data_IF_234436380830
#
_entry.id   IF_234436380830
#
_cell.length_a   1.000
_cell.length_b   1.000
_cell.length_c   1.000
_cell.angle_alpha   90.00
_cell.angle_beta   90.00
_cell.angle_gamma   90.00
#
_symmetry.space_group_name_H-M   'P 1'
#
loop_
_entity.id
_entity.type
_entity.pdbx_description
1 polymer ?
#
# COMPACT_ATOMS: atom_id res chain seq x y z
N UNK A 1 -5.26 -4.11 -22.55
CA UNK A 1 -3.53 -3.76 -22.40
C UNK A 1 -3.34 -4.52 -20.38
N UNK A 2 -2.49 -4.55 -20.74
CA UNK A 2 -1.35 -5.59 -19.58
C UNK A 2 -0.92 -4.36 -17.97
N UNK A 3 -1.93 -4.77 -17.00
CA UNK A 3 -1.53 -3.84 -16.42
C UNK A 3 -0.69 -4.51 -15.06
N UNK A 4 0.47 -4.18 -14.35
CA UNK A 4 0.82 -4.81 -13.34
C UNK A 4 0.12 -4.13 -11.81
N UNK A 5 0.15 -4.58 -10.77
CA UNK A 5 -0.81 -3.96 -9.55
C UNK A 5 0.58 -4.58 -8.29
N UNK A 6 0.55 -3.76 -7.44
CA UNK A 6 1.65 -4.14 -5.91
C UNK A 6 0.87 -3.86 -4.76
N UNK A 7 0.81 -5.63 -4.17
CA UNK A 7 0.00 -5.35 -2.64
C UNK A 7 0.16 -4.18 -1.46
N UNK A 8 -0.07 -3.41 -1.00
CA UNK A 8 0.31 -3.29 0.48
C UNK A 8 0.33 -4.42 1.89
N UNK A 9 0.60 -3.48 2.73
CA UNK A 9 0.42 -4.32 4.18
C UNK A 9 -0.77 -4.96 4.48
N UNK A 10 -0.72 -5.98 5.20
CA UNK A 10 -1.85 -6.95 5.21
C UNK A 10 -1.56 -8.48 4.09
N UNK A 11 -0.49 -8.04 3.05
CA UNK A 11 -0.38 -9.27 2.19
C UNK A 11 0.89 -10.29 2.87
N UNK A 12 1.62 -9.61 3.52
CA UNK A 12 2.58 -10.98 4.18
C UNK A 12 2.15 -11.59 4.80
N UNK A 13 3.04 -12.51 4.53
CA UNK A 13 3.40 -14.08 5.47
C UNK A 13 4.13 -14.66 5.57
N UNK A 14 4.88 -15.51 6.68
CA UNK A 14 6.26 -16.16 6.55
C UNK A 14 6.15 -17.08 5.88
N UNK A 15 7.58 -17.12 5.14
CA UNK A 15 7.97 -18.01 4.33
C UNK A 15 8.20 -17.46 2.57
N UNK A 16 7.24 -15.77 3.04
CA UNK A 16 7.40 -14.96 1.25
C UNK A 16 8.71 -15.02 0.81
N UNK A 17 8.88 -15.17 -0.61
CA UNK A 17 9.99 -14.66 -0.97
C UNK A 17 11.28 -16.14 -1.06
N UNK A 18 11.30 -16.83 0.12
CA UNK A 18 12.06 -17.83 -0.14
C UNK A 18 12.28 -18.63 -0.84
N UNK A 19 11.73 -18.97 -1.85
CA UNK A 19 11.76 -20.10 -3.39
C UNK A 19 12.39 -19.22 -4.18
N UNK A 20 12.13 -17.79 -4.02
CA UNK A 20 12.54 -16.58 -5.62
C UNK A 20 14.10 -16.69 -4.75
N UNK A 21 14.36 -16.71 -3.51
CA UNK A 21 15.49 -16.46 -3.06
C UNK A 21 16.62 -17.67 -3.63
N UNK A 22 16.08 -19.19 -3.35
CA UNK A 22 17.05 -19.98 -3.08
C UNK A 22 16.88 -20.53 -4.37
N UNK A 23 16.00 -19.90 -5.70
CA UNK A 23 16.03 -20.66 -6.84
C UNK A 23 16.28 -19.21 -8.04
N UNK A 24 16.45 -18.11 -7.79
CA UNK A 24 16.89 -17.28 -8.42
C UNK A 24 18.27 -16.05 -8.21
N UNK A 25 19.65 -16.64 -8.92
CA UNK A 25 21.03 -15.90 -7.99
C UNK A 25 20.48 -14.16 -8.24
N UNK A 26 19.71 -13.48 -9.42
CA UNK A 26 19.21 -12.09 -9.68
C UNK A 26 18.42 -11.87 -8.21
N UNK A 27 17.45 -12.40 -7.66
CA UNK A 27 16.54 -12.60 -6.65
C UNK A 27 17.52 -12.29 -5.32
N UNK A 28 18.37 -13.23 -5.26
CA UNK A 28 19.60 -13.69 -3.99
C UNK A 28 20.26 -12.39 -4.24
N UNK A 29 20.55 -12.06 -4.99
CA UNK A 29 21.49 -10.49 -5.21
C UNK A 29 21.13 -9.48 -4.42
N UNK A 30 19.93 -9.31 -5.23
CA UNK A 30 19.00 -8.31 -4.75
C UNK A 30 18.43 -8.17 -3.17
N UNK A 31 18.06 -10.09 -2.75
CA UNK A 31 17.69 -9.62 -1.20
C UNK A 31 19.05 -9.07 -0.37
N UNK A 32 20.02 -9.74 -0.48
CA UNK A 32 21.30 -9.52 -0.04
C UNK A 32 21.59 -7.86 0.11
N UNK A 33 21.57 -7.57 -1.24
CA UNK A 33 21.70 -6.22 -1.01
C UNK A 33 20.42 -5.32 0.08
N UNK A 34 19.62 -6.00 0.09
CA UNK A 34 18.37 -5.22 0.96
C UNK A 34 18.96 -5.68 2.12
N UNK A 35 19.58 -6.62 2.96
CA UNK A 35 20.00 -6.72 4.17
C UNK A 35 21.26 -5.97 4.75
N UNK A 36 21.75 -6.01 3.51
CA UNK A 36 23.18 -4.56 3.44
C UNK A 36 22.59 -2.70 3.72
N UNK A 37 21.55 -2.44 2.85
CA UNK A 37 21.16 -1.15 3.41
C UNK A 37 20.41 -0.96 4.62
N UNK A 38 19.45 -2.03 4.93
CA UNK A 38 18.78 -1.85 6.02
C UNK A 38 19.30 -2.13 7.51
N UNK A 39 20.80 -2.85 7.27
CA UNK A 39 22.10 -2.71 8.58
C UNK A 39 20.85 -4.15 9.14
N UNK A 40 19.87 -4.65 8.75
CA UNK A 40 19.80 -6.24 9.33
C UNK A 40 19.31 -6.96 8.55
N UNK A 41 19.36 -8.57 8.79
CA UNK A 41 18.85 -9.23 8.04
C UNK A 41 17.46 -9.65 7.94
N UNK A 42 16.43 -9.30 6.89
CA UNK A 42 14.94 -8.72 6.80
C UNK A 42 14.68 -10.12 6.06
N UNK A 43 15.60 -11.17 5.63
CA UNK A 43 15.51 -11.94 4.94
C UNK A 43 14.83 -13.30 5.60
N UNK A 44 15.62 -13.26 7.02
CA UNK A 44 15.66 -13.98 8.11
C UNK A 44 14.17 -14.09 8.78
N UNK A 45 13.44 -12.47 9.03
CA UNK A 45 12.63 -12.78 9.52
C UNK A 45 11.40 -12.83 8.00
N UNK A 46 11.64 -12.31 7.07
CA UNK A 46 10.39 -12.91 5.85
C UNK A 46 10.27 -14.75 5.87
N UNK A 47 11.31 -15.14 5.89
CA UNK A 47 11.60 -16.80 5.42
C UNK A 47 10.92 -17.45 6.48
N UNK A 48 11.85 -17.30 7.83
CA UNK A 48 11.90 -18.28 8.88
C UNK A 48 11.13 -17.40 10.30
N UNK A 49 11.18 -16.30 10.22
CA UNK A 49 10.58 -15.39 11.75
C UNK A 49 9.31 -16.18 12.19
N UNK A 50 8.71 -15.30 13.00
CA UNK A 50 7.20 -15.49 13.51
C UNK A 50 6.23 -14.35 12.58
N UNK A 51 5.14 -14.79 12.58
CA UNK A 51 3.90 -13.49 12.25
C UNK A 51 4.02 -12.10 13.19
N UNK A 52 4.46 -12.59 14.98
CA UNK A 52 4.50 -11.10 15.17
C UNK A 52 5.35 -10.29 14.89
N UNK A 53 6.82 -11.01 14.55
CA UNK A 53 7.89 -10.03 14.32
C UNK A 53 7.75 -9.54 13.00
N UNK A 54 7.16 -10.52 11.50
CA UNK A 54 6.81 -9.87 10.41
C UNK A 54 5.47 -8.82 10.26
N UNK A 55 4.75 -8.78 10.92
CA UNK A 55 3.08 -7.88 11.18
C UNK A 55 4.17 -6.14 11.61
N UNK A 56 5.03 -5.91 12.66
CA UNK A 56 5.63 -4.89 12.55
C UNK A 56 5.79 -3.79 11.68
N UNK A 57 5.19 -2.79 11.64
CA UNK A 57 5.42 -2.14 10.88
C UNK A 57 6.55 -1.50 9.95
N UNK A 58 7.69 -1.59 10.78
CA UNK A 58 9.25 -1.29 10.28
C UNK A 58 9.67 -2.88 9.43
N UNK A 59 9.09 -3.61 9.81
CA UNK A 59 9.00 -5.12 9.11
C UNK A 59 8.31 -5.28 8.20
N UNK A 60 6.85 -5.25 8.06
CA UNK A 60 6.13 -5.48 7.00
C UNK A 60 6.65 -4.52 5.88
N UNK A 61 6.46 -3.52 5.80
CA UNK A 61 6.67 -2.86 4.62
C UNK A 61 7.83 -2.92 3.58
N UNK A 62 9.33 -2.94 4.30
CA UNK A 62 10.20 -3.21 3.57
C UNK A 62 10.10 -4.57 3.05
N UNK A 63 9.41 -5.50 3.91
CA UNK A 63 9.26 -7.09 3.52
C UNK A 63 8.72 -7.26 2.30
N UNK A 64 7.53 -6.67 2.25
CA UNK A 64 6.46 -6.71 1.08
C UNK A 64 7.03 -6.13 -0.19
N UNK A 65 7.45 -4.55 0.43
CA UNK A 65 8.20 -4.05 -0.97
C UNK A 65 9.27 -5.40 -1.62
N UNK A 66 10.06 -5.45 -0.93
CA UNK A 66 10.98 -6.51 -1.69
C UNK A 66 11.17 -7.68 -2.15
N UNK A 67 9.77 -8.47 -1.62
CA UNK A 67 8.91 -9.29 -2.31
C UNK A 67 8.20 -8.62 -4.05
N UNK A 68 7.62 -7.78 -3.77
CA UNK A 68 7.05 -7.30 -4.79
C UNK A 68 8.23 -6.54 -5.87
N UNK A 69 9.31 -5.75 -5.67
CA UNK A 69 10.00 -5.46 -6.33
C UNK A 69 10.97 -6.33 -6.98
N UNK A 70 11.10 -7.52 -6.29
CA UNK A 70 12.15 -8.63 -6.71
C UNK A 70 11.68 -9.43 -7.82
N UNK A 71 10.27 -9.59 -7.19
CA UNK A 71 9.65 -10.35 -7.88
C UNK A 71 9.26 -10.20 -9.72
N UNK A 72 8.60 -8.62 -9.56
CA UNK A 72 8.88 -7.84 -10.44
C UNK A 72 9.98 -7.80 -11.82
N UNK A 73 11.30 -7.63 -11.09
CA UNK A 73 12.88 -7.68 -11.67
C UNK A 73 13.11 -8.75 -12.15
N UNK A 74 12.59 -9.78 -11.52
CA UNK A 74 12.94 -11.31 -12.36
C UNK A 74 11.76 -11.61 -13.23
N UNK A 75 10.92 -11.11 -13.61
CA UNK A 75 10.49 -11.23 -14.83
C UNK A 75 11.16 -11.29 -16.36
N UNK A 76 11.86 -9.76 -16.16
CA UNK A 76 12.62 -9.46 -17.33
C UNK A 76 11.90 -9.25 -18.13
N UNK A 77 12.01 -9.47 -19.26
CA UNK A 77 10.99 -9.27 -21.09
C UNK A 77 9.64 -9.64 -20.05
N UNK A 78 9.03 -10.26 -19.42
CA UNK A 78 7.43 -10.50 -19.34
C UNK A 78 7.34 -9.65 -18.45
N UNK A 79 7.86 -8.63 -17.44
CA UNK A 79 7.61 -7.41 -17.22
C UNK A 79 7.32 -6.37 -17.92
N UNK A 80 6.29 -6.26 -18.77
CA UNK A 80 6.14 -5.13 -19.76
C UNK A 80 4.72 -4.76 -19.66
N UNK A 81 4.78 -3.72 -18.60
CA UNK A 81 3.71 -2.84 -17.90
C UNK A 81 2.99 -2.04 -19.27
N UNK A 82 1.87 -1.68 -19.36
CA UNK A 82 1.68 -0.64 -20.10
C UNK A 82 0.67 0.32 -19.08
N UNK A 83 0.65 0.10 -18.23
CA UNK A 83 0.47 1.02 -16.98
C UNK A 83 0.76 0.18 -15.64
N UNK A 84 1.08 0.72 -14.50
CA UNK A 84 1.33 0.07 -13.06
C UNK A 84 0.26 1.08 -11.78
N UNK A 85 0.21 0.28 -10.70
CA UNK A 85 -0.73 0.86 -9.28
C UNK A 85 0.38 0.07 -8.28
N UNK A 86 -0.27 0.68 -7.06
CA UNK A 86 0.32 0.02 -6.21
C UNK A 86 -0.62 0.67 -5.25
N UNK A 87 -0.99 -0.58 -4.38
CA UNK A 87 -1.70 -0.18 -2.89
C UNK A 87 -0.80 0.51 -1.82
N UNK A 88 -1.03 2.09 -1.59
CA UNK A 88 -0.28 2.35 0.02
C UNK A 88 1.06 2.22 -0.31
N UNK A 89 2.35 1.42 0.63
CA UNK A 89 3.36 1.09 0.25
C UNK A 89 3.63 0.01 -1.06
N UNK A 90 2.72 -0.25 -1.85
CA UNK A 90 2.87 -1.02 -2.85
C UNK A 90 3.08 0.24 -3.72
N UNK A 91 2.42 1.49 -3.88
CA UNK A 91 2.85 2.55 -4.80
C UNK A 91 4.41 3.01 -4.94
N UNK A 92 5.00 3.00 -3.75
CA UNK A 92 6.87 2.70 -3.95
C UNK A 92 7.19 1.56 -4.90
N UNK A 93 6.53 0.44 -4.86
CA UNK A 93 7.00 -0.71 -5.79
C UNK A 93 6.78 -0.64 -6.71
N UNK A 94 5.33 0.28 -7.32
CA UNK A 94 5.03 0.56 -8.62
C UNK A 94 5.78 1.54 -9.65
N UNK A 95 6.82 2.33 -8.39
CA UNK A 95 7.54 3.11 -8.77
C UNK A 95 9.12 2.69 -9.25
N UNK A 96 9.57 1.81 -8.55
CA UNK A 96 11.09 0.97 -8.57
C UNK A 96 10.55 0.06 -9.98
N UNK A 97 9.82 -0.63 -9.98
CA UNK A 97 9.41 -1.46 -11.07
C UNK A 97 9.01 -0.65 -12.77
N UNK A 98 8.16 0.07 -12.04
CA UNK A 98 8.81 1.13 -13.15
C UNK A 98 9.75 2.04 -13.90
N UNK A 99 10.63 2.15 -13.26
CA UNK A 99 12.03 2.96 -12.95
C UNK A 99 12.07 4.01 -12.85
N UNK A 100 10.46 4.47 -11.85
CA UNK A 100 10.73 5.93 -11.49
C UNK A 100 11.96 6.32 -10.21
N UNK A 101 12.08 4.82 -9.55
CA UNK A 101 13.04 5.27 -8.64
C UNK A 101 13.85 3.95 -8.71
N UNK A 102 15.17 4.00 -7.84
CA UNK A 102 16.57 2.97 -8.40
C UNK A 102 15.75 1.88 -7.00
N UNK A 103 16.50 0.77 -7.19
CA UNK A 103 16.35 -0.55 -6.00
C UNK A 103 16.76 0.49 -4.76
N UNK A 104 17.96 0.49 -4.80
CA UNK A 104 18.62 1.15 -3.27
C UNK A 104 17.68 2.03 -2.35
N UNK A 105 17.60 2.90 -3.58
CA UNK A 105 16.95 3.81 -3.27
C UNK A 105 15.43 4.05 -2.70
N UNK A 106 14.76 2.84 -3.63
CA UNK A 106 13.29 2.42 -2.78
C UNK A 106 13.27 1.86 -1.45
N UNK A 107 14.26 0.46 -1.62
CA UNK A 107 14.27 0.43 -0.07
C UNK A 107 14.97 1.24 0.94
N UNK A 108 15.53 2.41 0.60
CA UNK A 108 15.96 3.57 1.85
C UNK A 108 14.40 4.14 2.40
N UNK A 109 13.66 4.31 0.90
CA UNK A 109 12.48 5.28 1.06
C UNK A 109 11.23 4.43 1.83
N UNK A 110 10.97 2.86 1.48
CA UNK A 110 10.44 2.35 2.48
C UNK A 110 10.90 1.91 3.90
N UNK A 111 12.29 1.89 3.88
CA UNK A 111 12.54 1.84 5.29
C UNK A 111 12.08 2.98 5.95
N UNK A 112 12.61 4.14 5.51
CA UNK A 112 12.39 5.54 5.67
C UNK A 112 10.66 5.74 6.46
N UNK A 113 9.77 5.51 5.79
CA UNK A 113 8.47 5.68 5.82
C UNK A 113 8.03 4.52 6.84
N UNK A 114 8.17 3.32 6.58
CA UNK A 114 7.85 2.33 7.81
C UNK A 114 7.83 2.89 9.25
N UNK A 115 9.69 3.52 9.52
CA UNK A 115 10.11 4.36 10.79
C UNK A 115 9.18 4.92 11.02
N UNK A 116 9.19 6.19 10.22
CA UNK A 116 8.21 7.52 10.24
C UNK A 116 6.87 7.22 10.85
N UNK A 117 6.15 6.24 10.33
CA UNK A 117 4.69 5.75 10.39
C UNK A 117 4.91 5.02 11.66
N UNK A 118 5.83 4.08 12.04
CA UNK A 118 5.94 3.43 13.51
C UNK A 118 6.30 4.88 14.50
N UNK A 119 6.71 5.42 14.72
CA UNK A 119 6.99 6.33 15.34
C UNK A 119 5.60 7.37 15.92
N UNK A 120 4.67 7.85 14.27
CA UNK A 120 3.70 8.37 14.23
C UNK A 120 2.48 7.50 14.91
N UNK A 121 2.46 6.59 14.92
CA UNK A 121 1.92 5.33 15.53
C UNK A 121 1.86 5.40 17.73
N UNK A 122 3.32 5.20 17.63
CA UNK A 122 3.70 5.26 19.17
C UNK A 122 3.46 6.89 19.76
N UNK A 123 3.41 7.96 18.93
CA UNK A 123 3.27 9.48 19.44
C UNK A 123 1.68 9.35 19.72
N UNK A 124 0.85 9.06 18.71
CA UNK A 124 -0.66 9.41 18.51
C UNK A 124 -1.46 7.52 18.76
N UNK A 125 -1.84 7.28 19.73
CA UNK A 125 -2.76 5.72 19.17
C UNK A 125 -3.69 6.20 18.46
N UNK A 126 -3.90 5.42 17.40
CA UNK A 126 -4.81 5.33 16.84
C UNK A 126 -4.98 3.88 15.82
N UNK A 127 -6.04 3.46 15.11
CA UNK A 127 -6.43 2.25 14.51
C UNK A 127 -7.44 2.34 13.23
N UNK A 128 -7.08 1.63 12.45
CA UNK A 128 -8.45 1.66 11.44
C UNK A 128 -9.73 0.04 11.48
N UNK A 129 -10.33 0.32 11.02
CA UNK A 129 -11.60 -0.37 10.46
C UNK A 129 -11.97 -0.98 9.31
N UNK A 130 -12.43 -2.29 8.82
CA UNK A 130 -12.65 -2.47 7.85
C UNK A 130 -14.41 -2.48 7.83
N UNK A 131 -15.02 -1.52 6.88
CA UNK A 131 -16.60 -1.53 6.98
C UNK A 131 -17.03 -2.07 5.40
N UNK A 132 -17.64 -2.92 5.46
CA UNK A 132 -18.67 -3.75 4.98
C UNK A 132 -19.87 -3.76 4.49
N UNK A 133 -20.44 -3.29 3.21
CA UNK A 133 -22.20 -3.42 2.70
C UNK A 133 -22.47 -2.23 3.23
N UNK A 134 -21.70 -1.32 3.27
CA UNK A 134 -22.44 -0.14 2.93
C UNK A 134 -22.18 1.19 2.19
N UNK A 135 -22.54 1.64 0.89
CA UNK A 135 -22.10 3.08 0.30
C UNK A 135 -21.33 4.13 0.86
N UNK A 136 -20.44 4.53 0.15
CA UNK A 136 -19.27 5.08 0.59
C UNK A 136 -19.60 6.40 1.38
N UNK A 137 -20.12 6.87 0.34
CA UNK A 137 -21.24 8.16 0.91
C UNK A 137 -21.56 8.43 2.22
N UNK A 138 -21.85 7.19 2.54
CA UNK A 138 -23.01 6.71 3.93
C UNK A 138 -21.90 7.21 5.41
N UNK A 139 -20.65 6.37 4.93
CA UNK A 139 -19.39 5.86 5.65
C UNK A 139 -19.07 7.24 5.75
N UNK A 140 -18.69 8.28 5.19
CA UNK A 140 -18.36 9.35 5.23
C UNK A 140 -18.85 10.30 6.14
N UNK A 141 -20.63 10.21 5.86
CA UNK A 141 -21.22 11.12 6.69
C UNK A 141 -20.95 10.79 7.91
N UNK A 142 -21.20 9.74 8.59
CA UNK A 142 -20.92 8.67 9.95
C UNK A 142 -19.48 8.78 10.20
N UNK A 143 -18.90 9.22 9.69
CA UNK A 143 -17.06 9.36 9.64
C UNK A 143 -17.20 10.90 10.33
N UNK A 144 -17.88 11.92 9.29
CA UNK A 144 -17.74 13.29 9.32
C UNK A 144 -18.43 13.21 11.14
N UNK A 145 -19.89 12.96 11.39
CA UNK A 145 -20.85 12.79 12.64
C UNK A 145 -20.09 12.53 13.62
N UNK A 146 -19.46 11.41 14.00
CA UNK A 146 -18.65 11.07 14.61
C UNK A 146 -17.27 12.01 15.13
N UNK A 147 -16.74 12.14 14.47
CA UNK A 147 -15.33 13.12 14.40
C UNK A 147 -15.61 14.29 15.07
N UNK A 148 -14.61 14.64 16.32
CA UNK A 148 -14.99 15.99 17.26
C UNK A 148 -13.43 16.61 17.23
N UNK A 149 -13.23 17.59 17.74
CA UNK A 149 -11.76 18.14 18.09
C UNK A 149 -10.87 17.34 18.65
N UNK A 150 -9.61 16.94 17.85
CA UNK A 150 -8.55 16.18 18.71
C UNK A 150 -9.64 14.61 18.47
N UNK A 151 -10.30 14.31 18.29
CA UNK A 151 -10.91 12.77 18.03
C UNK A 151 -11.52 12.65 16.79
N UNK A 152 -11.10 12.06 15.71
CA UNK A 152 -11.01 12.31 14.35
C UNK A 152 -11.34 10.82 13.45
N UNK A 153 -12.10 10.41 13.06
CA UNK A 153 -12.26 9.21 11.82
C UNK A 153 -12.26 9.57 10.66
N UNK A 154 -11.83 8.88 9.60
CA UNK A 154 -12.15 9.45 8.25
C UNK A 154 -11.90 7.92 7.75
N UNK A 155 -12.36 8.55 6.09
CA UNK A 155 -12.36 7.22 5.32
C UNK A 155 -11.15 7.24 4.33
N UNK A 156 -10.26 6.19 4.57
CA UNK A 156 -8.54 5.98 4.53
C UNK A 156 -8.81 5.06 2.91
N UNK A 157 -9.67 3.96 3.36
CA UNK A 157 -8.98 2.92 1.87
C UNK A 157 -10.02 2.36 1.40
N UNK A 158 -10.65 2.98 -0.37
CA UNK A 158 -11.94 2.61 -0.99
C UNK A 158 -11.50 1.54 -1.86
N UNK A 159 -11.05 0.41 -0.88
CA UNK A 159 -10.33 -0.86 -1.78
C UNK A 159 -11.51 -1.39 -2.92
N UNK A 160 -12.48 -1.16 -2.80
CA UNK A 160 -13.33 -2.16 -3.45
C UNK A 160 -15.40 -1.63 -3.32
N UNK A 161 -16.68 -1.85 -4.30
CA UNK A 161 -17.35 -1.64 -4.04
C UNK A 161 -18.09 -2.63 -2.80
N UNK A 162 -18.15 -1.35 -1.76
CA UNK A 162 -19.07 -2.38 -0.57
C UNK A 162 -17.71 -2.49 0.89
N UNK A 163 -16.98 -1.95 0.16
CA UNK A 163 -15.18 -2.27 1.31
C UNK A 163 -14.73 -0.93 1.32
N UNK A 164 -14.76 -0.48 2.41
CA UNK A 164 -13.81 0.81 2.57
C UNK A 164 -13.32 0.70 4.03
N UNK A 165 -12.11 1.42 4.40
CA UNK A 165 -11.36 1.02 5.50
C UNK A 165 -11.47 2.21 5.80
N UNK A 166 -12.00 2.77 7.18
CA UNK A 166 -11.76 3.81 7.84
C UNK A 166 -10.96 3.69 9.06
N UNK A 167 -9.91 5.42 9.42
CA UNK A 167 -9.01 5.47 10.08
C UNK A 167 -9.03 6.58 10.80
N UNK A 168 -8.35 6.44 12.39
CA UNK A 168 -8.68 7.93 13.33
C UNK A 168 -8.17 7.23 14.70
N UNK A 169 -8.38 8.14 15.38
CA UNK A 169 -8.52 7.94 16.60
C UNK A 169 -9.34 6.32 17.46
N UNK A 170 -8.52 5.63 18.74
CA UNK A 170 -8.89 4.82 18.48
C UNK A 170 -10.91 4.73 19.34
N UNK A 171 -10.88 6.27 20.31
CA UNK A 171 -12.89 6.17 20.47
C UNK A 171 -13.49 6.21 19.34
N UNK A 172 -12.90 7.09 18.11
CA UNK A 172 -13.85 7.65 17.08
C UNK A 172 -13.87 6.64 16.39
N UNK A 173 -13.16 5.70 15.97
CA UNK A 173 -13.27 4.25 15.45
C UNK A 173 -14.24 3.56 16.08
N UNK A 174 -14.15 3.31 17.62
CA UNK A 174 -15.03 2.56 18.02
C UNK A 174 -16.82 3.46 18.16
N UNK A 175 -16.60 4.24 17.97
CA UNK A 175 -17.79 5.36 17.82
C UNK A 175 -18.45 4.74 16.39
N UNK A 176 -17.72 4.87 15.61
CA UNK A 176 -18.19 5.12 14.22
C UNK A 176 -18.65 3.65 13.43
N UNK A 177 -18.14 2.43 13.94
CA UNK A 177 -18.39 0.83 14.28
C UNK A 177 -19.27 0.50 14.30
N UNK A 178 -19.83 1.50 15.76
CA UNK A 178 -21.08 1.29 16.46
C UNK A 178 -22.30 1.63 15.70
N UNK A 179 -21.88 3.01 15.00
CA UNK A 179 -23.33 3.68 14.71
C UNK A 179 -23.14 2.90 13.00
N UNK A 180 -21.97 2.70 12.41
CA UNK A 180 -22.36 2.17 11.19
C UNK A 180 -23.02 0.66 11.30
N UNK A 181 -22.98 -0.36 12.29
CA UNK A 181 -23.28 -1.19 12.33
C UNK A 181 -25.21 -0.97 12.83
N UNK A 182 -25.39 0.08 13.52
CA UNK A 182 -26.34 0.37 13.36
C UNK A 182 -27.22 0.86 12.28
N UNK A 183 -26.62 1.58 11.46
CA UNK A 183 -26.78 1.65 10.48
C UNK A 183 -27.36 1.00 9.13
N UNK A 184 -26.79 -0.31 9.36
CA UNK A 184 -27.14 -1.71 8.36
C UNK A 184 -25.62 -1.97 8.02
N UNK A 185 -24.38 -1.76 7.99
CA UNK A 185 -22.99 -2.50 7.91
C UNK A 185 -22.97 -3.82 8.03
N UNK A 186 -23.06 -4.69 6.90
CA UNK A 186 -22.14 -5.86 7.16
C UNK A 186 -21.77 -6.05 8.25
N UNK A 187 -20.47 -5.07 8.37
CA UNK A 187 -19.47 -5.58 9.12
C UNK A 187 -18.43 -4.15 9.28
N UNK A 188 -18.45 -4.07 10.72
CA UNK A 188 -17.50 -3.00 10.66
C UNK A 188 -16.42 -3.15 12.04
N UNK A 189 -15.38 -3.57 11.16
CA UNK A 189 -14.45 -4.01 12.65
C UNK A 189 -13.16 -3.62 12.71
N UNK A 190 -12.77 -3.26 14.20
CA UNK A 190 -11.01 -2.68 14.09
C UNK A 190 -10.47 -3.86 13.47
N UNK A 191 -9.42 -3.31 12.78
CA UNK A 191 -8.08 -4.28 12.67
C UNK A 191 -7.01 -4.02 13.10
N UNK A 192 -6.24 -5.68 13.15
CA UNK A 192 -5.02 -5.69 13.98
C UNK A 192 -4.06 -4.78 13.14
N UNK A 193 -4.44 -3.40 13.35
CA UNK A 193 -2.98 -2.73 12.65
C UNK A 193 -2.36 -1.76 14.02
N UNK A 194 -1.21 -0.71 14.23
CA UNK A 194 -0.99 0.22 15.41
C UNK A 194 -1.29 1.11 15.32
N UNK A 195 -1.80 1.55 13.97
CA UNK A 195 -2.09 3.55 13.68
C UNK A 195 -3.01 3.64 13.21
N UNK A 196 -3.33 4.81 12.45
CA UNK A 196 -4.26 5.49 11.93
C UNK A 196 -3.66 5.90 10.43
N UNK A 197 -2.97 4.87 9.61
CA UNK A 197 -2.63 5.13 8.67
C UNK A 197 -3.56 6.04 7.48
N UNK A 198 -2.97 6.43 6.56
CA UNK A 198 -4.38 7.69 5.75
C UNK A 198 -5.38 8.61 6.10
N UNK A 199 -4.47 9.25 7.58
CA UNK A 199 -5.37 10.14 8.24
C UNK A 199 -4.72 11.52 8.67
N UNK A 200 -5.05 12.42 9.34
CA UNK A 200 -4.09 13.65 9.90
C UNK A 200 -3.60 13.24 10.64
N UNK A 201 -3.81 12.29 11.61
CA UNK A 201 -2.90 11.67 12.61
C UNK A 201 -1.29 11.16 12.12
N UNK A 202 -1.16 11.31 11.39
CA UNK A 202 0.17 10.81 10.34
C UNK A 202 0.53 11.99 9.56
N UNK A 203 0.50 13.06 10.03
CA UNK A 203 1.08 14.28 9.82
C UNK A 203 2.59 14.27 9.82
N UNK A 204 2.95 13.87 11.48
CA UNK A 204 4.28 13.64 11.54
C UNK A 204 4.93 13.25 10.79
N UNK A 205 4.62 11.71 10.45
CA UNK A 205 5.34 10.79 9.79
C UNK A 205 5.35 11.54 8.50
N UNK A 206 4.34 12.27 7.73
CA UNK A 206 4.69 13.05 6.25
C UNK A 206 5.72 13.63 6.30
N UNK A 207 6.04 14.66 7.58
CA UNK A 207 7.17 15.66 7.60
C UNK A 207 8.23 14.65 7.37
N UNK A 208 8.86 13.50 8.23
CA UNK A 208 9.81 12.94 8.39
C UNK A 208 9.67 12.50 7.11
N UNK A 209 9.11 12.03 6.29
CA UNK A 209 9.45 11.12 4.75
C UNK A 209 9.45 12.42 3.84
N UNK A 210 8.69 13.15 3.99
CA UNK A 210 8.60 14.46 3.10
C UNK A 210 10.15 14.73 2.64
N UNK A 211 10.98 14.62 4.21
CA UNK A 211 12.65 15.17 3.88
C UNK A 211 13.06 13.69 2.94
N UNK A 212 13.03 12.73 3.44
CA UNK A 212 13.35 11.42 2.63
C UNK A 212 13.04 11.28 1.16
N UNK A 213 11.85 11.82 1.12
CA UNK A 213 11.44 11.97 -0.70
C UNK A 213 12.06 12.95 -1.29
N UNK A 214 12.64 14.09 -0.69
CA UNK A 214 13.10 15.38 -1.61
C UNK A 214 14.72 15.16 -1.93
N UNK A 215 15.24 14.06 -0.79
CA UNK A 215 16.46 13.83 -1.07
C UNK A 215 16.64 12.47 -1.66
N UNK A 216 15.40 12.11 -2.54
CA UNK A 216 15.46 11.00 -3.15
C UNK A 216 15.66 11.58 -4.83
N UNK A 217 16.50 10.58 -5.59
CA UNK A 217 16.28 11.33 -7.40
C UNK A 217 15.18 10.31 -7.60
N UNK A 218 13.83 11.24 -8.43
CA UNK A 218 13.15 10.29 -9.09
C UNK A 218 13.43 10.42 -10.74
N UNK A 219 13.15 10.05 -11.38
CA UNK A 219 12.96 9.40 -13.21
C UNK A 219 12.23 9.77 -13.49
N UNK A 220 11.76 9.88 -14.97
CA UNK A 220 10.72 9.54 -15.46
C UNK A 220 10.41 7.92 -15.90
N UNK A 221 8.91 7.49 -15.11
CA UNK A 221 8.87 6.13 -15.24
C UNK A 221 8.68 5.68 -16.63
N UNK A 222 8.75 4.62 -17.43
CA UNK A 222 8.78 3.39 -18.58
C UNK A 222 7.01 3.61 -18.71
N UNK A 223 6.36 3.41 -17.95
CA UNK A 223 4.75 3.78 -18.09
C UNK A 223 4.64 4.39 -16.82
N UNK A 224 2.66 4.86 -17.26
CA UNK A 224 1.86 5.35 -16.52
C UNK A 224 1.91 4.83 -15.01
N UNK A 225 2.55 5.53 -13.94
CA UNK A 225 2.15 5.20 -12.83
C UNK A 225 0.54 5.94 -12.01
N UNK A 226 -0.35 5.06 -11.84
CA UNK A 226 -1.59 5.46 -11.05
C UNK A 226 -1.39 5.68 -9.60
N UNK A 227 -1.32 6.60 -9.21
CA UNK A 227 -1.09 7.25 -7.90
C UNK A 227 -2.30 7.17 -6.87
N UNK A 228 -2.21 7.00 -5.47
CA UNK A 228 -3.44 7.05 -4.59
C UNK A 228 -4.29 8.22 -4.48
N UNK A 229 -3.41 9.18 -4.13
CA UNK A 229 -3.89 10.20 -3.84
C UNK A 229 -5.59 10.80 -4.52
N UNK A 230 -5.06 10.94 -5.82
CA UNK A 230 -5.96 11.40 -6.55
C UNK A 230 -6.70 10.05 -7.79
N UNK A 231 -6.43 8.81 -8.09
CA UNK A 231 -6.49 7.99 -8.76
C UNK A 231 -6.14 8.36 -10.14
N UNK A 232 -5.09 9.20 -10.52
CA UNK A 232 -4.80 9.80 -12.08
C UNK A 232 -3.20 9.24 -12.49
N UNK A 233 -2.70 8.82 -13.57
CA UNK A 233 -1.80 8.22 -14.33
C UNK A 233 -0.71 9.86 -14.39
N UNK A 234 0.42 9.43 -13.65
CA UNK A 234 1.53 9.79 -13.75
C UNK A 234 2.67 9.45 -13.87
N UNK A 235 3.64 10.97 -15.02
CA UNK A 235 4.84 10.11 -15.56
C UNK A 235 5.64 11.13 -15.17
N UNK A 236 5.46 12.66 -14.63
CA UNK A 236 6.24 13.84 -14.33
C UNK A 236 6.86 13.58 -13.03
N UNK A 237 8.19 13.30 -13.12
CA UNK A 237 8.85 13.00 -11.30
C UNK A 237 8.29 13.95 -9.95
N UNK A 238 8.17 14.81 -10.57
CA UNK A 238 7.88 16.16 -9.46
C UNK A 238 6.35 15.72 -8.83
N UNK A 239 5.62 15.77 -9.77
CA UNK A 239 4.12 15.50 -9.94
C UNK A 239 3.81 14.40 -8.78
N UNK A 240 5.14 13.12 -9.30
CA UNK A 240 5.25 11.54 -8.77
C UNK A 240 5.59 12.14 -7.18
N UNK A 241 6.38 12.84 -6.97
CA UNK A 241 6.78 13.21 -5.84
C UNK A 241 5.99 13.66 -4.83
N UNK A 242 4.90 14.83 -5.30
CA UNK A 242 4.23 15.74 -4.51
C UNK A 242 3.25 14.84 -4.29
N UNK A 243 2.67 13.74 -5.12
CA UNK A 243 1.49 12.81 -4.61
C UNK A 243 2.23 12.10 -3.37
N UNK A 244 3.41 11.35 -3.90
CA UNK A 244 3.81 10.80 -2.91
C UNK A 244 4.31 11.20 -1.11
N UNK A 245 4.64 12.40 -1.36
CA UNK A 245 4.03 13.44 0.58
C UNK A 245 3.18 13.23 0.58
N UNK A 246 2.04 13.34 -0.52
CA UNK A 246 0.43 13.96 -0.05
C UNK A 246 -0.15 12.38 0.59
N UNK A 247 0.31 11.42 0.20
CA UNK A 247 0.09 10.73 0.55
C UNK A 247 -0.58 9.34 1.92
N UNK A 248 0.42 9.83 2.76
CA UNK A 248 0.40 9.44 4.15
C UNK A 248 -0.73 9.82 5.06
N UNK A 249 -1.51 11.20 4.43
CA UNK A 249 -2.01 11.84 5.00
C UNK A 249 -3.61 11.61 4.17
N UNK A 250 -3.58 11.10 3.06
CA UNK A 250 -4.88 11.14 1.90
C UNK A 250 -5.22 9.57 2.23
N UNK A 251 -6.57 9.53 1.67
CA UNK A 251 -7.15 8.67 1.25
C UNK A 251 -6.64 7.79 -0.04
N UNK A 252 -6.84 6.55 0.17
CA UNK A 252 -6.17 5.46 -0.57
C UNK A 252 -7.28 5.16 -1.94
N UNK A 253 -7.41 6.01 -3.39
CA UNK A 253 -8.51 5.88 -3.89
C UNK A 253 -8.46 4.65 -4.97
N UNK A 254 -8.48 3.31 -4.12
CA UNK A 254 -7.59 1.76 -5.02
C UNK A 254 -8.90 1.97 -6.20
N UNK A 255 -10.08 2.07 -5.51
CA UNK A 255 -11.45 1.53 -6.48
C UNK A 255 -11.41 2.39 -7.75
N UNK A 256 -11.25 3.91 -7.47
CA UNK A 256 -11.04 4.82 -8.79
C UNK A 256 -9.64 4.47 -9.76
N UNK A 257 -8.75 4.13 -8.76
CA UNK A 257 -7.20 3.93 -9.59
C UNK A 257 -7.29 2.82 -10.63
N UNK A 258 -8.34 1.84 -10.13
CA UNK A 258 -8.19 0.92 -11.41
C UNK A 258 -9.71 0.76 -12.05
N UNK A 259 -10.48 1.44 -11.71
CA UNK A 259 -11.48 2.14 -12.76
C UNK A 259 -10.72 2.91 -13.34
N UNK A 260 -9.82 3.74 -13.64
CA UNK A 260 -9.10 4.54 -14.53
C UNK A 260 -8.24 3.80 -15.14
N UNK A 261 -7.64 3.39 -14.77
CA UNK A 261 -6.51 1.98 -15.60
C UNK A 261 -7.61 1.03 -16.96
N UNK A 262 -8.80 0.64 -16.18
CA UNK A 262 -9.85 -0.14 -17.26
C UNK A 262 -10.55 0.85 -18.16
N UNK A 263 -10.49 2.38 -17.70
CA UNK A 263 -11.03 3.10 -18.96
C UNK A 263 -10.05 3.68 -19.89
N UNK A 264 -8.75 3.52 -19.66
CA UNK A 264 -7.59 3.38 -20.37
C UNK A 264 -7.07 2.02 -20.92
N UNK A 265 -7.64 1.32 -20.67
CA UNK A 265 -7.72 -0.02 -21.85
C UNK A 265 -7.20 -1.29 -21.04
N UNK A 266 -7.05 -1.41 -19.78
CA UNK A 266 -5.85 -1.98 -18.57
C UNK A 266 -7.45 -3.22 -18.91
N UNK A 267 -6.87 -4.41 -19.24
CA UNK A 267 -8.42 -5.68 -19.39
C UNK A 267 -7.58 -7.32 -18.56
N UNK A 268 -6.18 -6.95 -18.23
CA UNK A 268 -5.22 -7.93 -17.76
C UNK A 268 -4.75 -7.34 -16.64
N UNK A 269 -4.52 -7.86 -15.24
CA UNK A 269 -4.08 -7.37 -14.11
C UNK A 269 -3.72 -8.60 -13.66
N UNK A 270 -1.92 -7.88 -13.43
CA UNK A 270 -0.85 -9.05 -12.68
C UNK A 270 -0.37 -8.53 -11.34
N UNK A 271 -1.07 -9.13 -10.70
CA UNK A 271 -0.28 -8.55 -9.03
C UNK A 271 1.01 -9.25 -8.76
N UNK A 272 1.68 -8.44 -8.89
CA UNK A 272 3.47 -8.38 -8.14
C UNK A 272 3.52 -8.97 -6.60
N UNK A 273 3.61 -9.80 -6.33
CA UNK A 273 3.57 -9.44 -4.57
C UNK A 273 2.95 -10.44 -3.80
N UNK A 274 3.07 -10.18 -2.47
CA UNK A 274 2.77 -11.28 -1.38
C UNK A 274 1.27 -11.40 -1.52
N UNK A 275 0.41 -12.73 -1.43
CA UNK A 275 -0.80 -12.81 -1.24
C UNK A 275 -1.83 -12.69 -2.75
N UNK A 276 -2.87 -12.35 -3.06
CA UNK A 276 -4.17 -11.81 -3.56
C UNK A 276 -5.32 -11.13 -3.14
N UNK A 277 -4.49 -10.40 -2.64
CA UNK A 277 -6.00 -9.23 -1.89
C UNK A 277 -6.18 -8.36 -3.11
N UNK A 278 -5.37 -7.69 -3.90
CA UNK A 278 -5.34 -7.14 -5.27
C UNK A 278 -6.34 -7.49 -6.48
N UNK A 279 -5.79 -8.93 -6.64
CA UNK A 279 -6.68 -9.76 -7.17
C UNK A 279 -8.56 -9.60 -6.95
N UNK A 280 -8.70 -10.05 -6.10
CA UNK A 280 -9.85 -9.72 -4.90
C UNK A 280 -10.33 -8.87 -5.09
N UNK A 281 -9.92 -7.78 -4.90
CA UNK A 281 -10.16 -6.14 -5.13
C UNK A 281 -10.72 -6.03 -6.41
N UNK A 282 -10.16 -6.07 -7.28
CA UNK A 282 -9.82 -5.72 -9.08
C UNK A 282 -11.42 -6.55 -9.25
N UNK A 283 -11.54 -7.89 -9.18
CA UNK A 283 -12.96 -8.87 -9.26
C UNK A 283 -13.83 -8.28 -9.00
N UNK A 284 -13.97 -7.62 -8.22
CA UNK A 284 -15.23 -6.54 -7.30
C UNK A 284 -15.25 -5.41 -7.74
N UNK A 285 -14.43 -4.46 -8.46
CA UNK A 285 -14.55 -3.78 -8.96
C UNK A 285 -15.15 -3.80 -10.71
N UNK A 286 -14.74 -4.78 -10.78
CA UNK A 286 -14.77 -5.10 -12.45
C UNK A 286 -14.78 -6.77 -12.97
N UNK A 287 -15.91 -7.67 -13.34
CA UNK A 287 -15.90 -8.56 -13.38
C UNK A 287 -15.35 -9.22 -14.97
N UNK A 288 -15.45 -7.89 -15.63
CA UNK A 288 -15.25 -8.39 -17.10
C UNK A 288 -12.88 -8.41 -17.55
N UNK A 289 -12.82 -7.69 -16.55
CA UNK A 289 -11.45 -7.77 -16.46
C UNK A 289 -10.73 -9.22 -16.08
N UNK A 290 -9.58 -9.68 -16.25
CA UNK A 290 -8.29 -10.63 -16.04
C UNK A 290 -7.69 -9.51 -14.47
N UNK A 291 -7.60 -10.80 -13.54
CA UNK A 291 -6.83 -10.90 -12.70
C UNK A 291 -5.95 -11.54 -11.59
N UNK A 292 -4.90 -12.10 -11.93
CA UNK A 292 -3.65 -12.97 -11.78
C UNK A 292 -2.78 -12.50 -10.79
N UNK A 293 -2.29 -13.73 -10.20
CA UNK A 293 -0.49 -13.67 -9.25
C UNK A 293 0.66 -13.78 -10.38
N UNK A 294 1.78 -13.46 -10.33
CA UNK A 294 2.67 -14.23 -10.83
C UNK A 294 3.25 -15.42 -10.12
N UNK A 295 2.37 -15.74 -9.30
CA UNK A 295 2.79 -16.99 -8.03
C UNK A 295 1.62 -17.47 -8.23
#
# INVERSE_FOLDING_TARGET
MKAFVFPGQGSQFVGMGKDLYDNNEKAKELFEKANEILGFRITDIMFEGTDEELTQTKVTQPAVFLHSVISALCLGEDFAPAMVAGHSLGELSALVAAGALGFEDGVKLVSARAIAMQKACEAAPGTMAAVIGLPDEKIEEICTEVSTDGNIVVAANYNCPGQLVISGNVDAINAACEKLKADGAKRALPLKVGGAFHSPLMQPAKEELEKAIKATTFSEPKCPVYQNVDAQPHTDPAEIQANLIAQLTSSVRWTASVQNMIKAGADDFTECGPGKALQGMIGRIDKTVSAHGII
#
